data_IF_802469104272
#
_entry.id   IF_802469104272
#
_cell.length_a   1.000
_cell.length_b   1.000
_cell.length_c   1.000
_cell.angle_alpha   90.00
_cell.angle_beta   90.00
_cell.angle_gamma   90.00
#
_symmetry.space_group_name_H-M   'P 1'
#
loop_
_entity.id
_entity.type
_entity.pdbx_description
1 polymer ?
#
# COMPACT_ATOMS: atom_id res chain seq x y z
N UNK A 1 -47.74 -20.98 19.32
CA UNK A 1 -46.84 -20.15 19.24
C UNK A 1 -47.08 -18.78 20.36
N UNK A 2 -46.88 -19.10 21.01
CA UNK A 2 -46.79 -17.48 22.01
C UNK A 2 -46.74 -16.16 21.28
N UNK A 3 -47.40 -15.06 21.12
CA UNK A 3 -47.30 -14.01 20.82
C UNK A 3 -46.18 -13.11 21.30
N UNK A 4 -45.51 -13.55 22.39
CA UNK A 4 -44.05 -12.95 22.78
C UNK A 4 -42.73 -14.07 22.06
N UNK A 5 -42.92 -15.13 21.32
CA UNK A 5 -41.82 -15.34 20.76
C UNK A 5 -41.89 -15.01 19.32
N UNK A 6 -43.00 -14.67 18.70
CA UNK A 6 -42.75 -14.43 17.53
C UNK A 6 -42.12 -12.79 17.61
N UNK A 7 -42.44 -11.94 18.21
CA UNK A 7 -42.05 -10.63 18.61
C UNK A 7 -40.00 -10.83 18.54
N UNK A 8 -39.63 -11.52 20.00
CA UNK A 8 -38.56 -12.33 19.96
C UNK A 8 -38.02 -12.29 18.53
N UNK A 9 -38.22 -13.33 17.95
CA UNK A 9 -37.53 -13.87 16.52
C UNK A 9 -37.11 -13.00 15.68
N UNK A 10 -38.18 -12.21 15.51
CA UNK A 10 -38.81 -11.28 14.55
C UNK A 10 -37.28 -9.77 14.91
N UNK A 11 -37.42 -9.35 16.30
CA UNK A 11 -36.13 -8.63 16.99
C UNK A 11 -34.75 -8.99 16.53
N UNK A 12 -34.50 -10.47 16.59
CA UNK A 12 -33.39 -11.28 16.66
C UNK A 12 -32.87 -10.99 14.92
N UNK A 13 -33.97 -11.48 14.11
CA UNK A 13 -33.77 -11.31 12.52
C UNK A 13 -33.81 -9.96 12.17
N UNK A 14 -34.37 -8.89 12.61
CA UNK A 14 -34.16 -7.30 11.85
C UNK A 14 -32.44 -7.29 12.25
N UNK A 15 -32.03 -7.03 13.83
CA UNK A 15 -30.67 -6.94 14.47
C UNK A 15 -29.59 -7.54 13.60
N UNK A 16 -29.93 -9.29 13.29
CA UNK A 16 -28.85 -9.72 12.89
C UNK A 16 -28.58 -9.22 11.17
N UNK A 17 -29.74 -9.09 10.47
CA UNK A 17 -30.62 -8.50 8.87
C UNK A 17 -29.40 -6.88 9.15
N UNK A 18 -29.49 -5.93 10.05
CA UNK A 18 -28.99 -5.03 10.12
C UNK A 18 -27.69 -4.87 10.06
N UNK A 19 -26.88 -6.34 10.94
CA UNK A 19 -25.49 -6.07 11.19
C UNK A 19 -24.70 -6.99 9.88
N UNK A 20 -25.60 -7.76 8.99
CA UNK A 20 -25.41 -8.18 7.92
C UNK A 20 -25.34 -7.48 7.14
N UNK A 21 -26.33 -6.66 6.68
CA UNK A 21 -26.13 -5.52 5.74
C UNK A 21 -25.54 -4.23 6.14
N UNK A 22 -24.91 -3.77 7.41
CA UNK A 22 -24.34 -2.79 7.67
C UNK A 22 -22.57 -3.07 6.72
N UNK A 23 -22.23 -4.16 6.44
CA UNK A 23 -20.85 -3.94 5.30
C UNK A 23 -21.64 -3.27 3.70
N UNK A 24 -22.73 -3.69 3.03
CA UNK A 24 -23.54 -3.14 2.24
C UNK A 24 -23.79 -1.30 2.13
N UNK A 25 -24.34 -1.16 3.46
CA UNK A 25 -24.54 0.44 3.93
C UNK A 25 -23.37 0.92 4.03
N UNK A 26 -22.41 0.59 4.20
CA UNK A 26 -21.06 1.00 4.86
C UNK A 26 -19.99 1.22 3.81
N UNK A 27 -20.33 0.68 2.32
CA UNK A 27 -19.92 1.01 1.43
C UNK A 27 -19.80 2.44 0.94
N UNK A 28 -19.13 3.10 1.86
CA UNK A 28 -18.77 4.35 1.44
C UNK A 28 -17.22 3.72 0.34
N UNK A 29 -18.26 2.89 -0.94
CA UNK A 29 -16.90 2.69 -1.92
C UNK A 29 -15.74 3.81 -1.57
N UNK A 30 -14.67 3.77 -1.63
CA UNK A 30 -13.51 4.44 -2.42
C UNK A 30 -13.82 4.34 -3.21
N UNK A 31 -14.77 4.73 -4.09
CA UNK A 31 -15.24 4.64 -5.67
C UNK A 31 -13.48 5.50 -6.22
N UNK A 32 -13.17 4.04 -6.91
CA UNK A 32 -11.98 4.13 -7.20
C UNK A 32 -11.75 5.36 -8.49
N UNK A 33 -11.00 6.41 -8.23
CA UNK A 33 -11.15 7.40 -9.24
C UNK A 33 -11.30 7.69 -10.27
N UNK A 34 -11.35 8.14 -11.46
CA UNK A 34 -11.39 8.32 -12.82
C UNK A 34 -9.71 8.21 -13.10
N UNK A 35 -9.04 9.00 -12.05
CA UNK A 35 -7.52 9.20 -12.32
C UNK A 35 -6.94 7.69 -12.29
N UNK A 36 -7.52 7.33 -11.23
CA UNK A 36 -6.85 5.73 -10.60
C UNK A 36 -7.21 4.86 -11.67
N UNK A 37 -8.04 5.15 -12.42
CA UNK A 37 -8.41 4.07 -13.52
C UNK A 37 -7.44 4.03 -14.66
N UNK A 38 -7.29 5.50 -15.05
CA UNK A 38 -6.37 6.02 -16.25
C UNK A 38 -5.08 5.45 -15.86
N UNK A 39 -4.38 5.33 -14.58
CA UNK A 39 -3.44 5.16 -14.25
C UNK A 39 -3.11 3.73 -14.51
N UNK A 40 -4.27 2.93 -14.00
CA UNK A 40 -4.16 1.35 -14.60
C UNK A 40 -4.26 1.19 -15.76
N UNK A 41 -5.19 1.58 -16.65
CA UNK A 41 -4.95 1.21 -18.03
C UNK A 41 -4.01 1.78 -18.65
N UNK A 42 -3.02 3.13 -18.07
CA UNK A 42 -1.74 3.11 -18.95
C UNK A 42 -0.91 2.04 -18.07
N UNK A 43 -1.04 1.59 -17.13
CA UNK A 43 0.24 0.58 -16.56
C UNK A 43 -0.13 -0.91 -17.54
N UNK A 44 -1.49 -0.91 -17.71
CA UNK A 44 -1.77 -2.57 -18.43
C UNK A 44 -1.21 -2.12 -19.89
N UNK A 45 -1.04 -1.22 -20.69
CA UNK A 45 -0.62 -1.12 -22.36
C UNK A 45 0.82 -1.45 -21.96
N UNK A 46 1.06 -0.59 -20.98
CA UNK A 46 2.55 -0.50 -20.92
C UNK A 46 2.91 -2.38 -20.88
N UNK A 47 2.61 -3.13 -20.14
CA UNK A 47 2.82 -4.50 -19.81
C UNK A 47 2.19 -5.41 -20.80
N UNK A 48 1.07 -4.72 -21.62
CA UNK A 48 1.19 -5.54 -23.01
C UNK A 48 1.88 -4.69 -24.26
N UNK A 49 2.88 -4.05 -23.99
CA UNK A 49 3.60 -3.42 -25.51
C UNK A 49 5.47 -4.72 -24.65
N UNK A 50 5.05 -4.28 -23.51
CA UNK A 50 6.49 -5.15 -23.62
C UNK A 50 6.54 -6.51 -23.77
N UNK A 51 5.33 -7.00 -23.33
CA UNK A 51 5.17 -8.35 -24.03
C UNK A 51 5.59 -8.51 -25.08
N UNK A 52 4.54 -7.48 -25.64
CA UNK A 52 4.59 -8.03 -27.39
C UNK A 52 6.17 -7.89 -27.95
N UNK A 53 6.82 -6.82 -27.20
CA UNK A 53 8.10 -6.92 -27.61
C UNK A 53 9.22 -8.05 -27.30
N UNK A 54 8.82 -8.68 -25.97
CA UNK A 54 9.31 -10.03 -25.62
C UNK A 54 8.91 -10.79 -26.83
N UNK A 55 7.17 -11.05 -27.00
CA UNK A 55 7.15 -11.65 -28.03
C UNK A 55 7.89 -12.11 -29.70
N UNK A 56 8.17 -10.67 -30.29
CA UNK A 56 8.82 -10.45 -31.66
C UNK A 56 9.82 -10.43 -31.46
N UNK A 57 10.81 -10.44 -30.26
CA UNK A 57 11.74 -10.37 -29.85
C UNK A 57 12.42 -12.25 -30.28
N UNK A 58 11.55 -12.93 -29.19
CA UNK A 58 11.74 -14.00 -29.49
C UNK A 58 11.04 -15.01 -30.36
N UNK A 59 10.41 -14.65 -31.63
CA UNK A 59 10.09 -15.07 -32.99
C UNK A 59 10.97 -14.54 -33.71
N UNK A 60 11.81 -14.10 -33.68
CA UNK A 60 12.95 -12.75 -34.35
C UNK A 60 13.96 -14.40 -34.01
N UNK A 61 14.06 -14.13 -32.58
CA UNK A 61 15.48 -15.46 -32.37
C UNK A 61 15.17 -16.98 -33.35
N UNK A 62 13.96 -16.88 -32.99
CA UNK A 62 13.38 -18.26 -33.37
C UNK A 62 13.41 -18.67 -35.37
N UNK A 63 13.86 -17.73 -35.94
CA UNK A 63 13.92 -17.02 -37.60
C UNK A 63 12.64 -16.58 -38.27
N UNK A 64 11.52 -17.22 -37.46
CA UNK A 64 10.09 -17.00 -37.76
C UNK A 64 9.88 -15.75 -38.33
N UNK A 65 10.66 -14.62 -38.12
CA UNK A 65 10.37 -13.45 -38.75
C UNK A 65 11.63 -12.92 -39.51
N UNK A 66 11.69 -12.75 -40.61
CA UNK A 66 12.56 -12.35 -41.59
C UNK A 66 13.65 -11.11 -41.06
N UNK A 67 14.66 -10.90 -40.82
CA UNK A 67 15.59 -9.72 -40.72
C UNK A 67 14.56 -8.25 -41.46
N UNK A 68 14.14 -7.98 -42.00
CA UNK A 68 14.18 -7.19 -43.30
C UNK A 68 12.69 -6.58 -42.33
N UNK A 69 12.01 -7.11 -41.70
CA UNK A 69 10.63 -6.86 -41.39
C UNK A 69 10.69 -6.53 -39.78
N UNK A 70 11.76 -7.03 -38.78
CA UNK A 70 11.94 -7.41 -37.39
C UNK A 70 11.98 -5.87 -36.85
N UNK A 71 13.15 -5.20 -37.81
CA UNK A 71 13.10 -3.57 -37.22
C UNK A 71 12.53 -2.54 -37.51
N UNK A 72 11.33 -3.00 -38.47
CA UNK A 72 10.45 -1.83 -38.53
C UNK A 72 9.09 -2.11 -37.46
N UNK A 73 8.43 -3.35 -37.10
CA UNK A 73 7.77 -4.04 -36.18
C UNK A 73 8.08 -3.46 -34.62
N UNK A 74 9.70 -3.87 -34.62
CA UNK A 74 10.03 -3.37 -32.77
C UNK A 74 10.10 -1.99 -32.95
N UNK A 75 10.86 -0.96 -33.92
CA UNK A 75 10.55 0.14 -33.80
C UNK A 75 9.31 0.82 -33.71
N UNK A 76 7.89 0.54 -34.21
CA UNK A 76 6.36 0.82 -34.14
C UNK A 76 6.25 0.34 -32.47
N UNK A 77 6.19 -0.74 -32.32
CA UNK A 77 6.43 -1.06 -30.38
C UNK A 77 6.78 -0.08 -29.59
N UNK A 78 8.29 0.22 -29.96
CA UNK A 78 8.75 1.12 -28.97
C UNK A 78 8.54 2.20 -29.30
N UNK A 79 7.59 2.72 -30.19
CA UNK A 79 7.66 4.35 -30.23
C UNK A 79 6.31 3.97 -29.31
N UNK A 80 5.23 3.50 -29.63
CA UNK A 80 4.19 3.58 -28.90
C UNK A 80 4.65 3.16 -27.01
N UNK A 81 5.38 2.41 -27.09
CA UNK A 81 6.04 2.36 -25.20
C UNK A 81 6.14 3.15 -24.59
N UNK A 82 7.17 4.32 -25.58
CA UNK A 82 7.83 5.80 -25.42
C UNK A 82 6.58 6.69 -25.04
N UNK A 83 5.53 6.26 -25.86
CA UNK A 83 4.06 7.27 -25.47
C UNK A 83 3.74 6.87 -24.09
N UNK A 84 3.30 5.73 -24.30
CA UNK A 84 2.67 5.58 -22.60
C UNK A 84 3.49 5.67 -21.60
N UNK A 85 4.63 5.48 -21.39
CA UNK A 85 5.50 5.90 -20.42
C UNK A 85 6.02 7.06 -20.18
N UNK A 86 5.33 8.40 -21.07
CA UNK A 86 5.72 9.67 -21.04
C UNK A 86 4.19 10.27 -20.22
N UNK A 87 3.51 9.30 -20.98
CA UNK A 87 2.28 9.65 -19.97
C UNK A 87 2.21 9.01 -18.75
N UNK A 88 2.59 8.03 -18.24
CA UNK A 88 2.99 7.55 -16.84
C UNK A 88 3.86 8.57 -15.87
N UNK A 89 4.90 8.94 -17.00
CA UNK A 89 5.52 10.47 -16.17
C UNK A 89 4.99 11.57 -15.84
N UNK A 90 4.39 12.18 -16.55
CA UNK A 90 2.88 13.42 -16.38
C UNK A 90 2.08 12.77 -15.05
N UNK A 91 1.60 11.67 -14.96
CA UNK A 91 0.55 10.86 -13.63
C UNK A 91 1.43 11.17 -12.21
N UNK A 92 3.01 10.34 -12.77
CA UNK A 92 3.64 10.69 -11.45
C UNK A 92 4.16 11.80 -10.92
N UNK A 93 4.50 12.85 -11.54
CA UNK A 93 4.70 14.29 -11.36
C UNK A 93 3.65 14.68 -10.55
N UNK A 94 2.57 14.71 -11.56
CA UNK A 94 1.32 15.44 -10.92
C UNK A 94 0.87 14.88 -9.16
N UNK A 95 1.24 13.43 -9.26
CA UNK A 95 1.17 12.59 -7.78
C UNK A 95 2.05 13.22 -6.93
N UNK A 96 3.23 13.58 -7.18
CA UNK A 96 4.34 13.96 -6.70
C UNK A 96 4.54 15.56 -6.24
N UNK A 97 3.79 16.43 -7.08
CA UNK A 97 3.38 18.08 -6.72
C UNK A 97 2.10 18.12 -5.80
N UNK A 98 1.42 16.70 -6.01
CA UNK A 98 0.47 16.94 -4.65
C UNK A 98 0.75 16.70 -3.64
N UNK A 99 1.28 15.50 -3.37
CA UNK A 99 2.21 14.77 -2.07
C UNK A 99 3.00 16.36 -1.58
N UNK A 100 3.55 16.89 -2.73
CA UNK A 100 4.84 17.83 -1.52
C UNK A 100 3.95 19.15 -1.42
N UNK A 101 2.75 19.59 -2.01
CA UNK A 101 1.93 20.42 -1.34
C UNK A 101 1.07 19.79 -0.17
N UNK A 102 0.47 18.69 0.40
CA UNK A 102 0.25 18.41 1.38
C UNK A 102 1.38 18.32 2.36
N UNK A 103 2.69 17.96 1.97
CA UNK A 103 3.84 18.13 2.98
C UNK A 103 4.09 19.18 3.40
N UNK A 104 3.88 20.51 2.01
CA UNK A 104 4.25 21.89 2.12
C UNK A 104 3.33 22.50 2.77
N UNK A 105 2.13 22.30 3.87
CA UNK A 105 1.35 22.81 4.27
C UNK A 105 1.97 23.00 6.01
N UNK A 106 2.36 24.15 6.84
CA UNK A 106 2.99 24.14 7.83
C UNK A 106 2.28 22.93 8.97
N UNK A 107 2.91 22.01 9.50
CA UNK A 107 2.86 21.68 10.46
C UNK A 107 2.17 21.85 11.65
N UNK A 108 1.11 23.39 11.38
CA UNK A 108 0.59 24.07 12.54
C UNK A 108 -0.70 23.79 13.23
N UNK A 109 -1.45 22.86 12.38
CA UNK A 109 -2.57 22.65 12.32
C UNK A 109 -3.22 20.69 12.02
N UNK A 110 -1.99 19.99 11.78
CA UNK A 110 -2.09 18.60 11.64
C UNK A 110 -1.61 17.78 12.59
N UNK A 111 -1.15 18.35 13.67
CA UNK A 111 -1.55 17.50 14.81
C UNK A 111 -2.74 17.36 15.60
N UNK A 112 -3.81 17.79 14.53
CA UNK A 112 -5.24 16.75 14.98
C UNK A 112 -4.50 15.62 14.72
N UNK A 113 -4.61 15.30 15.75
CA UNK A 113 -4.95 13.29 16.34
C UNK A 113 -5.78 12.92 14.93
N UNK A 114 -5.25 11.70 14.18
CA UNK A 114 -6.86 11.47 13.46
C UNK A 114 -7.71 10.97 14.91
N UNK A 115 -9.15 11.23 15.18
CA UNK A 115 -9.38 11.05 16.27
C UNK A 115 -9.35 9.62 16.38
N UNK A 116 -9.10 9.37 17.85
CA UNK A 116 -8.84 7.94 18.42
C UNK A 116 -10.33 7.41 17.78
N UNK A 117 -10.79 6.54 17.04
CA UNK A 117 -11.88 5.99 16.41
C UNK A 117 -10.76 4.79 17.68
N UNK A 118 -11.46 5.32 19.03
CA UNK A 118 -11.40 4.38 20.41
C UNK A 118 -11.39 3.11 20.20
N UNK A 119 -11.62 2.15 18.98
CA UNK A 119 -11.17 0.68 18.70
C UNK A 119 -10.58 0.69 17.47
N UNK A 120 -9.66 1.28 17.38
CA UNK A 120 -8.17 0.71 16.11
C UNK A 120 -7.50 -0.52 17.33
N UNK A 121 -7.53 -1.70 17.32
CA UNK A 121 -7.30 -2.27 17.88
C UNK A 121 -5.66 -2.32 17.62
N UNK A 122 -5.10 -2.28 16.40
CA UNK A 122 -3.81 -2.28 16.20
C UNK A 122 -2.93 -1.11 16.77
N UNK A 123 -3.69 0.44 16.57
CA UNK A 123 -3.14 1.56 17.80
C UNK A 123 -2.65 0.92 18.86
N UNK A 124 -4.13 0.27 19.73
CA UNK A 124 -3.93 -0.18 20.86
C UNK A 124 -2.53 -1.23 21.13
N UNK A 125 -2.45 -1.92 20.30
CA UNK A 125 -1.59 -3.05 20.03
C UNK A 125 -0.10 -2.61 20.53
N UNK A 126 -0.02 -1.24 19.61
CA UNK A 126 1.53 -0.86 18.76
C UNK A 126 1.94 -0.36 20.31
N UNK A 127 0.99 0.98 21.21
CA UNK A 127 0.91 1.58 21.89
C UNK A 127 1.40 0.86 23.55
N UNK A 128 0.80 -0.51 23.69
CA UNK A 128 0.45 -1.48 24.49
C UNK A 128 2.45 -2.12 24.07
N UNK A 129 2.82 -2.47 22.88
CA UNK A 129 3.90 -2.81 22.71
C UNK A 129 5.23 -1.78 23.05
N UNK A 130 5.39 -0.59 22.53
CA UNK A 130 5.89 0.86 23.04
C UNK A 130 6.18 1.20 24.56
N UNK A 131 4.82 0.44 25.36
CA UNK A 131 5.28 0.73 27.27
C UNK A 131 6.45 -0.10 27.69
N UNK A 132 6.01 -1.71 26.60
CA UNK A 132 6.54 -2.73 27.07
C UNK A 132 7.96 -2.52 26.82
N UNK A 133 8.63 -1.83 25.57
CA UNK A 133 9.89 -1.67 25.67
C UNK A 133 10.49 -0.88 25.97
N UNK A 134 9.90 0.19 26.56
CA UNK A 134 10.24 1.53 27.71
C UNK A 134 10.25 0.95 28.78
N UNK A 135 9.60 -0.13 29.38
CA UNK A 135 10.10 -0.76 30.50
C UNK A 135 11.05 -1.63 30.74
N UNK A 136 11.52 -2.21 29.57
CA UNK A 136 12.91 -3.23 29.49
C UNK A 136 13.91 -2.26 28.96
N UNK A 137 14.33 -1.13 29.12
CA UNK A 137 15.39 -0.26 28.63
C UNK A 137 16.53 -0.54 29.69
N UNK A 138 17.38 -1.17 28.74
CA UNK A 138 18.80 -2.03 29.03
C UNK A 138 19.83 -1.25 29.18
N UNK A 139 19.51 0.51 29.09
CA UNK A 139 21.18 0.97 28.83
C UNK A 139 21.70 1.55 27.47
N UNK A 140 22.80 1.83 26.82
CA UNK A 140 23.54 2.10 26.12
C UNK A 140 24.27 0.84 25.40
N UNK A 141 24.45 1.22 24.52
CA UNK A 141 25.54 0.33 23.13
C UNK A 141 27.05 1.04 23.60
N UNK A 142 28.13 0.09 24.37
CA UNK A 142 29.34 0.67 24.31
C UNK A 142 30.07 1.07 23.06
N UNK A 143 29.38 0.63 21.86
CA UNK A 143 30.18 1.04 20.66
C UNK A 143 29.82 2.04 19.69
N UNK A 144 28.67 2.29 19.48
CA UNK A 144 27.35 3.18 19.10
C UNK A 144 26.79 4.33 19.92
N UNK A 145 26.52 3.98 20.98
CA UNK A 145 25.80 5.23 22.09
C UNK A 145 24.10 5.22 21.98
N UNK A 146 24.02 3.91 21.00
CA UNK A 146 22.29 3.89 20.57
C UNK A 146 21.27 3.27 22.54
N UNK A 147 20.39 3.61 22.44
CA UNK A 147 19.56 2.69 23.35
C UNK A 147 19.17 1.47 23.16
N UNK A 148 19.41 0.77 24.25
CA UNK A 148 19.49 -0.57 23.90
C UNK A 148 18.70 -1.14 24.99
N UNK A 149 17.67 -2.64 24.52
CA UNK A 149 16.64 -2.90 25.96
C UNK A 149 16.90 -4.38 26.73
N UNK A 150 17.11 -4.33 27.54
CA UNK A 150 17.60 -5.64 28.68
C UNK A 150 17.73 -7.16 27.75
N UNK A 151 16.39 -7.10 26.90
CA UNK A 151 16.30 -8.58 26.01
C UNK A 151 17.30 -8.08 24.66
N UNK A 152 18.26 -7.33 25.10
CA UNK A 152 18.91 -7.09 22.99
C UNK A 152 20.16 -8.20 23.29
N UNK A 153 20.22 -9.03 22.65
CA UNK A 153 21.58 -9.67 22.77
C UNK A 153 22.93 -9.08 21.67
N UNK A 154 22.08 -8.08 21.05
CA UNK A 154 23.29 -7.60 19.42
C UNK A 154 22.52 -5.98 19.80
N UNK A 155 23.23 -5.06 19.38
CA UNK A 155 22.86 -3.64 19.41
C UNK A 155 21.52 -3.52 17.81
N UNK A 156 20.85 -3.04 17.96
CA UNK A 156 20.09 -2.76 16.79
C UNK A 156 20.49 -2.08 15.77
N UNK A 157 21.23 -1.03 16.14
CA UNK A 157 21.97 0.22 15.15
C UNK A 157 23.19 -0.27 14.64
N UNK A 158 23.95 -1.04 15.46
CA UNK A 158 25.39 -1.47 14.71
C UNK A 158 26.01 -2.66 14.86
N UNK A 159 25.09 -3.52 15.36
CA UNK A 159 24.80 -4.90 15.03
C UNK A 159 25.88 -5.47 16.65
N UNK A 160 26.64 -4.67 16.94
CA UNK A 160 27.37 -5.47 18.08
C UNK A 160 27.16 -6.19 19.53
N UNK A 161 27.60 -7.36 19.23
CA UNK A 161 27.01 -8.09 20.53
C UNK A 161 27.27 -7.48 22.02
N UNK A 162 25.81 -7.36 22.85
CA UNK A 162 25.70 -6.60 23.70
C UNK A 162 25.85 -7.94 24.73
N UNK A 163 27.13 -7.40 25.82
CA UNK A 163 27.46 -8.57 27.01
C UNK A 163 26.10 -8.38 28.04
N UNK A 164 25.05 -9.43 28.02
CA UNK A 164 23.96 -8.79 28.91
C UNK A 164 24.52 -9.22 30.47
N UNK A 165 24.46 -8.24 31.38
CA UNK A 165 24.43 -8.71 32.84
C UNK A 165 22.85 -9.27 33.55
#
# INVERSE_FOLDING_TARGET
MDIGSIFLILALLILTGLYIARPFLEHRSRGVTQEEHELSALLAERDRILNSLAELDFDHSLGKIPEEDYPLMRQALLRRGAAVLRQLDEYQKGYGERLQAALAEPAAATSQPKPAEADDPIEALLAKRRQQRESQAGGFCPQCGSAVTRSDRFCPKCGTALKGN
#
